data_IF_046431372635
#
_entry.id   IF_046431372635
#
_cell.length_a   1.000
_cell.length_b   1.000
_cell.length_c   1.000
_cell.angle_alpha   90.00
_cell.angle_beta   90.00
_cell.angle_gamma   90.00
#
_symmetry.space_group_name_H-M   'P 1'
#
loop_
_entity.id
_entity.type
_entity.pdbx_description
1 polymer ?
#
# COMPACT_ATOMS: atom_id res chain seq x y z
N UNK A 1 -33.58 14.40 -16.47
CA UNK A 1 -31.78 15.00 -16.57
C UNK A 1 -31.10 14.42 -15.42
N UNK A 2 -31.64 14.14 -13.92
CA UNK A 2 -30.70 14.01 -12.77
C UNK A 2 -30.84 12.48 -13.00
N UNK A 3 -31.46 11.80 -13.75
CA UNK A 3 -31.82 9.96 -13.72
C UNK A 3 -30.83 9.54 -14.36
N UNK A 4 -30.06 10.07 -15.39
CA UNK A 4 -29.03 9.85 -16.41
C UNK A 4 -27.86 10.04 -15.85
N UNK A 5 -27.29 11.16 -15.01
CA UNK A 5 -26.23 11.13 -14.62
C UNK A 5 -26.37 10.44 -13.15
N UNK A 6 -27.24 9.92 -13.01
CA UNK A 6 -26.92 8.70 -11.72
C UNK A 6 -26.70 7.47 -12.20
N UNK A 7 -27.31 7.00 -13.48
CA UNK A 7 -26.61 6.10 -14.37
C UNK A 7 -25.69 6.02 -14.39
N UNK A 8 -24.91 7.07 -15.55
CA UNK A 8 -23.33 6.82 -15.95
C UNK A 8 -22.44 6.77 -14.92
N UNK A 9 -22.92 7.37 -13.80
CA UNK A 9 -21.63 7.16 -12.39
C UNK A 9 -21.99 6.34 -12.06
N UNK A 10 -23.23 5.30 -12.06
CA UNK A 10 -23.37 4.23 -11.39
C UNK A 10 -22.16 2.73 -12.91
N UNK A 11 -22.60 3.42 -13.65
CA UNK A 11 -22.06 2.36 -14.98
C UNK A 11 -20.06 2.47 -14.50
N UNK A 12 -19.89 4.03 -14.45
CA UNK A 12 -18.26 4.14 -14.60
C UNK A 12 -17.98 3.27 -12.97
N UNK A 13 -18.72 4.15 -11.83
CA UNK A 13 -18.37 2.88 -11.01
C UNK A 13 -18.11 1.16 -10.74
N UNK A 14 -18.96 0.56 -11.61
CA UNK A 14 -19.01 -0.84 -11.45
C UNK A 14 -18.15 -1.27 -12.30
N UNK A 15 -18.03 -0.45 -13.81
CA UNK A 15 -16.48 -0.83 -14.79
C UNK A 15 -15.22 -0.61 -13.56
N UNK A 16 -15.23 0.54 -12.96
CA UNK A 16 -13.92 0.50 -12.11
C UNK A 16 -13.64 -0.24 -11.32
N UNK A 17 -14.64 -0.62 -10.61
CA UNK A 17 -14.57 -1.93 -9.49
C UNK A 17 -14.02 -3.22 -10.26
N UNK A 18 -14.56 -3.92 -11.29
CA UNK A 18 -14.66 -4.85 -12.25
C UNK A 18 -12.44 -4.60 -12.68
N UNK A 19 -12.47 -3.21 -12.79
CA UNK A 19 -10.70 -3.33 -13.15
C UNK A 19 -9.95 -3.50 -12.17
N UNK A 20 -10.33 -2.77 -10.99
CA UNK A 20 -9.34 -2.94 -9.81
C UNK A 20 -9.81 -4.34 -9.61
N UNK A 21 -10.78 -5.28 -9.32
CA UNK A 21 -11.00 -6.84 -9.04
C UNK A 21 -9.50 -7.44 -9.75
N UNK A 22 -9.76 -6.96 -11.83
CA UNK A 22 -8.76 -7.63 -12.62
C UNK A 22 -7.60 -7.53 -12.11
N UNK A 23 -7.22 -6.42 -11.74
CA UNK A 23 -5.80 -5.88 -11.90
C UNK A 23 -4.96 -5.97 -10.43
N UNK A 24 -5.95 -5.50 -8.96
CA UNK A 24 -5.02 -6.08 -7.68
C UNK A 24 -6.10 -7.30 -6.98
N UNK A 25 -5.22 -7.91 -6.13
CA UNK A 25 -5.63 -8.68 -5.62
C UNK A 25 -5.57 -8.25 -3.79
N UNK A 26 -6.84 -8.34 -3.51
CA UNK A 26 -6.91 -8.02 -2.30
C UNK A 26 -7.35 -8.91 -1.11
N UNK A 27 -6.85 -8.86 0.12
CA UNK A 27 -5.80 -8.17 0.89
C UNK A 27 -4.50 -8.31 -0.10
N UNK A 28 -3.80 -7.19 -0.13
CA UNK A 28 -2.41 -7.23 -0.52
C UNK A 28 -1.28 -6.46 0.26
N UNK A 29 -0.18 -7.33 0.42
CA UNK A 29 0.57 -6.87 0.95
C UNK A 29 1.13 -5.41 1.07
N UNK A 30 0.89 -4.66 1.99
CA UNK A 30 1.65 -3.37 2.28
C UNK A 30 2.62 -2.84 2.70
N UNK A 31 3.57 -1.92 1.29
CA UNK A 31 4.82 -2.16 1.77
C UNK A 31 4.80 -0.73 2.24
N UNK A 32 5.62 -0.79 3.48
CA UNK A 32 6.41 0.14 3.77
C UNK A 32 7.24 0.68 3.75
N UNK A 33 7.64 1.79 3.83
CA UNK A 33 9.53 2.32 3.17
C UNK A 33 9.58 3.38 4.53
N UNK A 34 10.58 3.46 5.19
CA UNK A 34 11.23 3.96 5.72
C UNK A 34 12.72 4.39 5.44
N UNK A 35 12.86 5.63 5.42
CA UNK A 35 14.00 6.66 5.17
C UNK A 35 14.54 7.04 6.76
N UNK A 36 15.53 6.66 7.21
CA UNK A 36 15.66 6.87 8.92
C UNK A 36 17.87 7.00 8.28
N UNK A 37 18.16 7.85 8.85
CA UNK A 37 19.66 8.23 8.87
C UNK A 37 20.09 6.62 9.57
N UNK A 38 21.41 6.59 9.00
CA UNK A 38 22.00 5.42 8.79
C UNK A 38 22.80 4.79 10.27
N UNK A 39 21.64 5.69 11.47
CA UNK A 39 22.15 4.95 12.96
C UNK A 39 21.52 3.53 13.53
N UNK A 40 22.26 3.24 14.23
CA UNK A 40 21.89 1.80 14.37
C UNK A 40 20.58 1.46 14.83
N UNK A 41 20.52 2.58 15.87
CA UNK A 41 18.94 2.58 17.02
C UNK A 41 17.89 2.87 15.97
N UNK A 42 17.55 3.47 14.96
CA UNK A 42 16.86 3.92 14.05
C UNK A 42 16.36 2.43 13.24
N UNK A 43 16.85 2.04 13.15
CA UNK A 43 16.89 0.42 12.20
C UNK A 43 16.03 -0.12 13.77
N UNK A 44 17.15 -0.48 14.41
CA UNK A 44 16.36 -1.39 15.69
C UNK A 44 14.69 -1.39 15.59
N UNK A 45 14.80 0.12 15.94
CA UNK A 45 13.30 0.95 16.70
C UNK A 45 12.50 0.60 15.36
N UNK A 46 12.52 0.94 14.06
CA UNK A 46 11.98 0.31 13.17
C UNK A 46 11.68 -1.39 13.00
N UNK A 47 12.38 -1.86 13.30
CA UNK A 47 12.27 -3.73 13.74
C UNK A 47 11.63 -4.10 14.43
N UNK A 48 11.51 -3.41 16.12
CA UNK A 48 11.07 -4.20 16.71
C UNK A 48 9.56 -3.71 16.93
N UNK A 49 8.85 -2.17 15.86
CA UNK A 49 7.80 -2.10 15.95
C UNK A 49 7.14 -3.39 14.69
N UNK A 50 7.66 -4.10 14.05
CA UNK A 50 7.05 -4.61 13.54
C UNK A 50 7.38 -6.14 13.94
N UNK A 51 8.23 -6.34 14.87
CA UNK A 51 8.27 -7.77 15.34
C UNK A 51 7.35 -8.69 15.80
N UNK A 52 7.12 -10.08 15.97
CA UNK A 52 6.15 -11.07 15.51
C UNK A 52 4.76 -10.62 14.62
N UNK A 53 5.45 -9.67 13.72
CA UNK A 53 4.21 -9.46 12.62
C UNK A 53 4.40 -10.16 11.66
N UNK A 54 5.66 -11.38 11.45
CA UNK A 54 5.85 -11.66 9.88
C UNK A 54 5.74 -10.64 8.95
N UNK A 55 6.39 -9.82 9.16
CA UNK A 55 6.82 -9.13 8.15
C UNK A 55 8.09 -9.05 7.78
N UNK A 56 8.36 -8.71 6.55
CA UNK A 56 9.95 -8.99 5.74
C UNK A 56 10.46 -8.12 5.48
N UNK A 57 11.39 -7.42 6.31
CA UNK A 57 12.12 -6.35 6.65
C UNK A 57 13.15 -6.28 5.60
N UNK A 58 13.66 -5.39 4.75
CA UNK A 58 14.75 -5.69 3.85
C UNK A 58 15.31 -3.73 4.27
N UNK A 59 16.53 -3.97 4.66
CA UNK A 59 17.80 -2.38 4.47
C UNK A 59 18.48 -2.77 3.34
N UNK A 60 18.37 -1.75 2.78
CA UNK A 60 19.35 -0.74 1.71
C UNK A 60 19.70 0.29 2.43
N UNK A 61 21.42 0.37 2.41
CA UNK A 61 22.01 1.83 2.35
C UNK A 61 22.33 3.15 1.24
N UNK A 62 21.53 3.47 1.35
CA UNK A 62 21.61 4.52 0.70
C UNK A 62 23.32 5.33 0.14
N UNK A 63 23.24 5.31 -1.02
CA UNK A 63 24.66 5.93 -1.30
C UNK A 63 24.73 6.70 -0.95
N UNK A 64 25.96 7.26 -0.81
CA UNK A 64 26.41 9.03 -0.20
C UNK A 64 26.77 10.12 -1.47
#
# INVERSE_FOLDING_TARGET
MESEKEKEVREFYERLKAELDLSSTWPSIYLYKFIVPSEKENVLRVQEAFDCMGAVIKTTKSKT
#
